data_IF_658976639067
#
_entry.id   IF_658976639067
#
_cell.length_a   1.000
_cell.length_b   1.000
_cell.length_c   1.000
_cell.angle_alpha   90.00
_cell.angle_beta   90.00
_cell.angle_gamma   90.00
#
_symmetry.space_group_name_H-M   'P 1'
#
loop_
_entity.id
_entity.type
_entity.pdbx_description
1 polymer ?
#
# COMPACT_ATOMS: atom_id res chain seq x y z
N UNK A 1 25.73 21.77 14.37
CA UNK A 1 25.05 21.65 13.28
C UNK A 1 24.61 19.70 13.57
N UNK A 2 23.01 19.62 14.21
CA UNK A 2 22.89 18.42 14.88
C UNK A 2 21.84 17.43 13.10
N UNK A 3 22.42 17.81 12.37
CA UNK A 3 21.47 17.09 11.23
C UNK A 3 20.84 15.72 11.81
N UNK A 4 19.74 15.57 12.44
CA UNK A 4 19.16 14.09 12.65
C UNK A 4 18.67 13.45 10.92
N UNK A 5 19.36 12.31 10.90
CA UNK A 5 19.05 12.04 9.59
C UNK A 5 18.44 10.63 10.00
N UNK A 6 17.04 10.98 10.17
CA UNK A 6 15.93 9.42 10.32
C UNK A 6 15.53 8.58 9.12
N UNK A 7 16.86 8.02 9.00
CA UNK A 7 16.43 6.72 8.23
C UNK A 7 15.57 5.91 8.81
N UNK A 8 14.30 6.17 8.29
CA UNK A 8 13.41 5.30 8.71
C UNK A 8 12.95 4.48 7.83
N UNK A 9 13.75 3.14 7.68
CA UNK A 9 13.55 1.92 6.62
C UNK A 9 12.18 1.41 7.32
N UNK A 10 11.53 1.41 7.45
CA UNK A 10 10.50 0.30 7.95
C UNK A 10 10.48 -0.97 6.97
N UNK A 11 11.00 -1.65 7.66
CA UNK A 11 10.70 -2.88 6.62
C UNK A 11 9.10 -3.52 6.66
N UNK A 12 8.66 -2.91 5.45
CA UNK A 12 7.37 -2.71 5.10
C UNK A 12 6.72 -4.72 4.42
N UNK A 13 6.44 -5.39 5.97
CA UNK A 13 5.87 -6.75 5.91
C UNK A 13 4.63 -5.86 5.38
N UNK A 14 3.45 -6.66 4.79
CA UNK A 14 2.51 -6.50 5.04
C UNK A 14 1.23 -7.12 6.79
N UNK A 15 1.12 -5.93 7.10
CA UNK A 15 0.34 -6.38 8.43
C UNK A 15 -0.73 -7.56 8.63
N UNK A 16 -0.01 -8.33 8.84
CA UNK A 16 -0.95 -9.38 9.11
C UNK A 16 -2.24 -9.10 9.68
N UNK A 17 -2.17 -8.50 10.83
CA UNK A 17 -2.82 -8.13 11.66
C UNK A 17 -4.29 -7.56 11.38
N UNK A 18 -4.00 -6.78 10.17
CA UNK A 18 -4.94 -5.72 9.15
C UNK A 18 -5.69 -6.54 8.30
N UNK A 19 -4.57 -7.61 7.82
CA UNK A 19 -5.75 -7.99 6.87
C UNK A 19 -6.67 -9.42 7.89
N UNK A 20 -6.00 -9.32 8.80
CA UNK A 20 -6.69 -10.91 9.58
C UNK A 20 -7.93 -9.94 10.44
N UNK A 21 -8.08 -8.95 10.49
CA UNK A 21 -9.37 -7.88 10.80
C UNK A 21 -10.35 -7.84 9.75
N UNK A 22 -9.79 -7.11 8.67
CA UNK A 22 -10.18 -6.81 7.01
C UNK A 22 -11.31 -8.54 7.50
N UNK A 23 -10.65 -9.39 7.19
CA UNK A 23 -10.98 -10.99 7.07
C UNK A 23 -12.02 -11.35 8.23
N UNK A 24 -11.87 -10.71 9.41
CA UNK A 24 -12.97 -10.98 10.39
C UNK A 24 -14.18 -10.49 10.21
N UNK A 25 -14.16 -9.22 9.28
CA UNK A 25 -15.56 -8.48 8.68
C UNK A 25 -15.87 -8.93 7.38
N UNK A 26 -15.78 -10.40 7.31
CA UNK A 26 -16.10 -11.16 5.84
C UNK A 26 -15.36 -10.44 4.72
N UNK A 27 -14.34 -9.94 4.61
CA UNK A 27 -13.81 -9.48 3.47
C UNK A 27 -12.69 -10.63 3.05
N UNK A 28 -12.43 -10.83 1.44
CA UNK A 28 -11.83 -12.28 1.19
C UNK A 28 -10.01 -11.64 1.67
N UNK A 29 -9.61 -12.76 1.99
CA UNK A 29 -7.95 -12.39 1.80
C UNK A 29 -7.30 -11.70 0.65
N UNK A 30 -7.63 -11.65 -0.42
CA UNK A 30 -6.91 -11.62 -1.70
C UNK A 30 -7.22 -9.93 -1.71
N UNK A 31 -8.74 -9.30 -1.18
CA UNK A 31 -9.39 -8.54 -1.09
C UNK A 31 -8.94 -7.70 -0.13
N UNK A 32 -8.85 -7.90 1.05
CA UNK A 32 -8.10 -7.60 2.09
C UNK A 32 -6.58 -7.42 1.78
N UNK A 33 -5.69 -8.03 0.98
CA UNK A 33 -4.22 -8.08 0.72
C UNK A 33 -4.40 -6.35 -0.09
N UNK A 34 -5.42 -6.38 -1.22
CA UNK A 34 -5.10 -5.22 -1.78
C UNK A 34 -5.47 -4.28 -1.30
N UNK A 35 -6.67 -4.07 -0.31
CA UNK A 35 -7.02 -2.47 0.21
C UNK A 35 -5.62 -2.50 1.19
N UNK A 36 -5.06 -3.45 1.92
CA UNK A 36 -4.32 -2.88 2.28
C UNK A 36 -2.46 -2.48 1.63
N UNK A 37 -2.35 -3.07 0.77
CA UNK A 37 -1.41 -2.25 0.01
C UNK A 37 -1.72 -0.89 -1.12
N UNK A 38 -3.12 -0.96 -0.90
CA UNK A 38 -3.32 0.23 -2.01
C UNK A 38 -3.12 1.32 -0.82
N UNK A 39 -3.90 1.35 0.50
CA UNK A 39 -3.72 1.87 1.75
C UNK A 39 -1.98 2.68 2.06
N UNK A 40 -1.00 1.71 1.52
CA UNK A 40 0.17 1.90 1.97
C UNK A 40 0.78 3.29 0.72
N UNK A 41 -0.15 2.63 -0.21
CA UNK A 41 0.52 3.76 -1.85
C UNK A 41 -0.25 5.00 -2.23
N UNK A 42 -1.59 4.70 -0.85
CA UNK A 42 -1.82 6.85 -1.47
C UNK A 42 -1.19 7.54 -1.11
N UNK A 43 -0.73 7.66 0.36
CA UNK A 43 0.02 8.83 0.21
C UNK A 43 1.27 9.25 -0.72
N UNK A 44 1.62 8.38 -1.81
CA UNK A 44 2.38 8.32 -2.39
C UNK A 44 1.85 8.63 -4.17
N UNK A 45 0.63 7.95 -4.07
CA UNK A 45 -0.22 8.32 -4.88
C UNK A 45 -0.87 9.55 -5.39
N UNK A 46 -1.46 10.54 -4.39
CA UNK A 46 -1.78 12.06 -4.06
C UNK A 46 -0.77 12.94 -4.52
N UNK A 47 0.68 12.39 -4.41
CA UNK A 47 1.10 13.37 -5.35
C UNK A 47 1.80 13.63 -6.54
N UNK A 48 1.60 12.18 -7.18
CA UNK A 48 1.24 12.15 -8.94
C UNK A 48 0.00 13.25 -8.99
N UNK A 49 0.22 14.52 -9.61
CA UNK A 49 -0.83 15.49 -10.59
C UNK A 49 -1.45 14.86 -11.33
N UNK A 50 -0.66 14.35 -12.28
CA UNK A 50 -1.52 13.56 -13.38
C UNK A 50 -2.36 11.78 -13.31
N UNK A 51 -3.40 11.96 -13.12
CA UNK A 51 -4.53 10.73 -13.18
C UNK A 51 -4.20 9.88 -14.15
N UNK A 52 -3.93 10.04 -15.15
CA UNK A 52 -3.14 8.72 -16.52
C UNK A 52 -2.42 8.01 -16.14
N UNK A 53 -1.09 8.61 -15.27
CA UNK A 53 0.05 7.72 -14.53
C UNK A 53 0.02 7.72 -13.07
N UNK A 54 -0.87 8.15 -12.59
CA UNK A 54 -1.76 7.51 -11.17
C UNK A 54 -2.05 6.11 -11.47
N UNK A 55 -3.26 6.48 -12.22
CA UNK A 55 -3.81 4.98 -12.59
C UNK A 55 -2.54 3.89 -13.24
N UNK A 56 -1.97 4.27 -14.49
CA UNK A 56 -1.25 3.01 -14.96
C UNK A 56 -0.55 2.46 -13.85
N UNK A 57 0.50 3.59 -12.65
CA UNK A 57 0.76 3.03 -11.82
C UNK A 57 0.15 2.01 -10.42
N UNK A 58 -1.34 2.38 -10.51
CA UNK A 58 -2.19 1.48 -9.33
C UNK A 58 -2.09 0.28 -10.33
N UNK A 59 -2.81 -0.17 -11.41
CA UNK A 59 -2.79 -0.85 -11.99
C UNK A 59 -1.96 -1.88 -12.01
N UNK A 60 -0.21 -1.27 -12.49
CA UNK A 60 0.77 -2.02 -12.47
C UNK A 60 1.13 -2.59 -11.22
N UNK A 61 0.87 -2.02 -9.59
CA UNK A 61 0.72 -2.20 -8.59
C UNK A 61 0.06 -3.50 -8.08
N UNK A 62 -1.69 -3.29 -8.67
CA UNK A 62 -2.42 -4.39 -8.40
C UNK A 62 -1.98 -6.01 -9.49
N UNK A 63 -1.42 -5.73 -9.86
CA UNK A 63 -1.08 -6.96 -11.16
C UNK A 63 0.33 -7.57 -10.24
N UNK A 64 0.94 -6.77 -9.65
CA UNK A 64 2.28 -7.18 -8.61
C UNK A 64 1.67 -7.63 -7.53
N UNK A 65 0.43 -7.31 -7.17
CA UNK A 65 0.26 -8.21 -5.68
C UNK A 65 -0.56 -9.46 -6.04
N UNK A 66 -1.15 -9.35 -7.08
CA UNK A 66 -1.78 -10.87 -8.02
C UNK A 66 -1.23 -11.95 -8.61
N UNK A 67 0.19 -11.55 -8.90
CA UNK A 67 1.31 -12.23 -9.37
C UNK A 67 2.20 -12.75 -8.36
#
# INVERSE_FOLDING_TARGET
DDVRCTHASTIGKLDQEEIFYLMSRGIPRNVATEMVVQGFFDPIMERIPLEIIRDHIAERILDKVRS
#
